data_IF_183589966580
#
_entry.id   IF_183589966580
#
_cell.length_a   1.000
_cell.length_b   1.000
_cell.length_c   1.000
_cell.angle_alpha   90.00
_cell.angle_beta   90.00
_cell.angle_gamma   90.00
#
_symmetry.space_group_name_H-M   'P 1'
#
loop_
_entity.id
_entity.type
_entity.pdbx_description
1 polymer ?
2 polymer ?
3 branched ?
4 branched ?
5 non-polymer ?
6 non-polymer ?
#
# COMPACT_ATOMS: atom_id res chain seq x y z
N UNK A 1 -4.19 -32.12 -10.95
CA UNK A 1 -4.61 -30.87 -11.59
C UNK A 1 -5.60 -30.12 -10.71
N UNK A 2 -5.15 -29.00 -10.15
CA UNK A 2 -5.93 -28.28 -9.15
C UNK A 2 -6.58 -27.01 -9.69
N UNK A 3 -6.50 -26.75 -10.99
CA UNK A 3 -7.02 -25.50 -11.52
C UNK A 3 -7.78 -25.63 -12.82
N UNK A 4 -7.95 -24.50 -13.50
CA UNK A 4 -8.66 -24.45 -14.78
C UNK A 4 -8.10 -23.26 -15.56
N UNK A 5 -7.24 -23.54 -16.53
CA UNK A 5 -6.66 -22.47 -17.32
C UNK A 5 -7.65 -21.95 -18.35
N UNK A 6 -7.48 -20.69 -18.72
CA UNK A 6 -8.20 -20.08 -19.81
C UNK A 6 -7.30 -19.09 -20.51
N UNK A 7 -7.80 -18.43 -21.55
CA UNK A 7 -6.96 -17.46 -22.27
C UNK A 7 -6.47 -16.32 -21.39
N UNK A 8 -7.37 -15.71 -20.60
CA UNK A 8 -7.01 -14.52 -19.83
C UNK A 8 -7.33 -14.68 -18.35
N UNK A 9 -7.26 -15.90 -17.83
CA UNK A 9 -7.60 -16.11 -16.42
C UNK A 9 -7.01 -17.44 -15.95
N UNK A 10 -7.16 -17.69 -14.65
CA UNK A 10 -6.83 -18.98 -14.05
C UNK A 10 -7.75 -19.17 -12.86
N UNK A 11 -8.74 -20.04 -13.00
CA UNK A 11 -9.67 -20.35 -11.91
C UNK A 11 -9.02 -21.41 -11.04
N UNK A 12 -8.74 -21.12 -9.77
CA UNK A 12 -8.17 -22.17 -8.89
C UNK A 12 -9.23 -23.17 -8.43
N UNK A 13 -9.68 -23.99 -9.38
CA UNK A 13 -10.69 -25.01 -9.08
C UNK A 13 -10.68 -26.03 -10.21
N UNK A 14 -10.65 -27.32 -9.85
CA UNK A 14 -10.59 -28.36 -10.86
C UNK A 14 -11.88 -28.37 -11.67
N UNK A 15 -11.74 -28.44 -13.00
CA UNK A 15 -12.88 -28.56 -13.91
C UNK A 15 -13.19 -30.01 -14.23
N UNK A 16 -12.71 -30.95 -13.42
CA UNK A 16 -13.01 -32.37 -13.63
C UNK A 16 -14.49 -32.67 -13.53
N UNK A 17 -15.30 -31.75 -13.01
CA UNK A 17 -16.75 -31.91 -12.96
C UNK A 17 -17.48 -31.06 -13.99
N UNK A 18 -16.74 -30.29 -14.80
CA UNK A 18 -17.33 -29.50 -15.85
C UNK A 18 -18.08 -28.28 -15.39
N UNK A 19 -17.83 -27.80 -14.17
CA UNK A 19 -18.59 -26.69 -13.60
C UNK A 19 -17.88 -25.34 -13.72
N UNK A 20 -16.57 -25.33 -13.95
CA UNK A 20 -15.83 -24.08 -13.97
C UNK A 20 -16.26 -23.22 -15.15
N UNK A 21 -16.51 -21.94 -14.87
CA UNK A 21 -16.87 -20.95 -15.87
C UNK A 21 -15.83 -19.83 -15.87
N UNK A 22 -15.74 -19.15 -17.01
CA UNK A 22 -14.88 -17.98 -17.11
C UNK A 22 -15.29 -16.94 -16.06
N UNK A 23 -14.36 -16.42 -15.27
CA UNK A 23 -14.71 -15.39 -14.28
C UNK A 23 -15.18 -14.07 -14.90
N UNK A 24 -15.19 -13.95 -16.22
CA UNK A 24 -15.79 -12.81 -16.90
C UNK A 24 -17.25 -13.10 -17.24
N UNK A 25 -17.67 -14.37 -17.26
CA UNK A 25 -18.99 -14.69 -17.78
C UNK A 25 -20.04 -15.20 -16.80
N UNK A 26 -19.65 -15.95 -15.78
CA UNK A 26 -20.65 -16.57 -14.91
C UNK A 26 -20.14 -16.62 -13.48
N UNK A 27 -21.04 -16.56 -12.50
CA UNK A 27 -20.61 -16.53 -11.09
C UNK A 27 -19.82 -17.77 -10.69
N UNK A 28 -18.74 -17.53 -9.93
CA UNK A 28 -17.89 -18.60 -9.39
C UNK A 28 -18.38 -19.00 -8.00
N UNK A 29 -19.61 -19.48 -7.95
CA UNK A 29 -20.18 -19.93 -6.68
C UNK A 29 -19.77 -21.35 -6.33
N UNK A 30 -18.94 -21.99 -7.15
CA UNK A 30 -18.45 -23.33 -6.85
C UNK A 30 -17.14 -23.35 -6.09
N UNK A 31 -16.38 -22.26 -6.12
CA UNK A 31 -15.16 -22.13 -5.32
C UNK A 31 -15.37 -21.34 -4.04
N UNK A 32 -16.57 -20.81 -3.84
CA UNK A 32 -16.90 -20.08 -2.61
C UNK A 32 -18.41 -19.90 -2.49
N UNK A 33 -18.95 -20.16 -1.30
CA UNK A 33 -20.37 -19.98 -1.01
C UNK A 33 -20.80 -18.56 -1.35
N UNK A 34 -22.06 -18.32 -1.73
CA UNK A 34 -22.49 -16.96 -2.03
C UNK A 34 -22.41 -16.02 -0.84
N UNK A 35 -22.44 -16.53 0.40
CA UNK A 35 -22.28 -15.64 1.54
C UNK A 35 -20.82 -15.23 1.72
N UNK A 36 -19.89 -16.14 1.41
CA UNK A 36 -18.48 -15.76 1.38
C UNK A 36 -18.25 -14.61 0.41
N UNK A 37 -19.01 -14.59 -0.70
CA UNK A 37 -18.98 -13.44 -1.59
C UNK A 37 -19.59 -12.21 -0.93
N UNK A 38 -20.66 -12.39 -0.16
CA UNK A 38 -21.26 -11.27 0.55
C UNK A 38 -20.31 -10.73 1.61
N UNK A 39 -19.64 -11.63 2.33
CA UNK A 39 -18.66 -11.19 3.32
C UNK A 39 -17.52 -10.43 2.65
N UNK A 40 -17.08 -10.88 1.48
CA UNK A 40 -16.12 -10.10 0.71
C UNK A 40 -16.67 -8.71 0.42
N UNK A 41 -17.93 -8.66 -0.05
CA UNK A 41 -18.57 -7.37 -0.29
C UNK A 41 -18.68 -6.56 0.99
N UNK A 42 -19.03 -7.21 2.10
CA UNK A 42 -19.07 -6.54 3.38
C UNK A 42 -17.72 -5.90 3.70
N UNK A 43 -16.63 -6.64 3.50
CA UNK A 43 -15.32 -6.11 3.83
C UNK A 43 -14.94 -4.96 2.92
N UNK A 44 -15.15 -5.11 1.61
CA UNK A 44 -14.92 -4.00 0.69
C UNK A 44 -15.71 -2.77 1.11
N UNK A 45 -16.97 -2.97 1.46
CA UNK A 45 -17.80 -1.87 1.95
C UNK A 45 -17.17 -1.18 3.14
N UNK A 46 -16.61 -1.96 4.07
CA UNK A 46 -15.96 -1.38 5.24
C UNK A 46 -14.80 -0.47 4.84
N UNK A 47 -13.90 -0.96 3.98
CA UNK A 47 -12.74 -0.18 3.59
C UNK A 47 -13.12 1.08 2.82
N UNK A 48 -14.31 1.12 2.23
CA UNK A 48 -14.79 2.36 1.62
C UNK A 48 -15.25 3.34 2.70
N UNK A 49 -16.02 2.84 3.67
CA UNK A 49 -16.60 3.70 4.70
C UNK A 49 -15.53 4.28 5.62
N UNK A 50 -14.41 3.59 5.78
CA UNK A 50 -13.30 4.12 6.56
C UNK A 50 -12.24 4.78 5.69
N UNK A 51 -11.87 4.12 4.59
CA UNK A 51 -10.80 4.64 3.75
C UNK A 51 -11.15 5.98 3.11
N UNK A 52 -12.37 6.14 2.61
CA UNK A 52 -12.71 7.36 1.89
C UNK A 52 -12.72 8.58 2.81
N UNK A 53 -13.44 8.59 3.96
CA UNK A 53 -13.39 9.79 4.81
C UNK A 53 -11.97 10.15 5.23
N UNK A 54 -11.29 9.18 5.86
CA UNK A 54 -9.97 9.42 6.44
C UNK A 54 -9.02 10.02 5.41
N UNK A 55 -8.94 9.38 4.25
CA UNK A 55 -8.02 9.88 3.22
C UNK A 55 -8.53 11.17 2.58
N UNK A 56 -9.84 11.34 2.51
CA UNK A 56 -10.38 12.57 1.93
C UNK A 56 -10.27 13.73 2.91
N UNK A 57 -10.58 13.49 4.19
CA UNK A 57 -10.42 14.53 5.20
C UNK A 57 -8.97 15.00 5.27
N UNK A 58 -8.02 14.07 5.08
CA UNK A 58 -6.61 14.45 5.01
C UNK A 58 -6.37 15.46 3.88
N UNK A 59 -6.95 15.22 2.71
CA UNK A 59 -6.85 16.18 1.63
C UNK A 59 -7.62 17.47 1.95
N UNK A 60 -8.71 17.36 2.70
CA UNK A 60 -9.58 18.52 2.91
C UNK A 60 -8.96 19.50 3.90
N UNK A 61 -8.47 19.01 5.04
CA UNK A 61 -7.93 19.92 6.05
C UNK A 61 -6.69 20.64 5.53
N UNK A 62 -5.91 19.99 4.67
CA UNK A 62 -4.75 20.65 4.09
C UNK A 62 -5.17 21.84 3.24
N UNK A 63 -6.40 21.82 2.71
CA UNK A 63 -6.91 22.97 1.99
C UNK A 63 -7.34 24.07 2.95
N UNK A 64 -7.78 23.71 4.15
CA UNK A 64 -8.29 24.69 5.11
C UNK A 64 -7.21 25.28 6.01
N UNK A 65 -6.01 24.70 6.03
CA UNK A 65 -5.00 25.06 7.03
C UNK A 65 -3.67 25.36 6.34
N UNK A 66 -3.32 26.65 6.29
CA UNK A 66 -2.06 27.10 5.67
C UNK A 66 -0.86 26.34 6.22
N UNK A 67 -0.87 26.02 7.52
CA UNK A 67 0.31 25.45 8.15
C UNK A 67 0.55 23.99 7.81
N UNK A 68 -0.42 23.30 7.21
CA UNK A 68 -0.19 21.94 6.75
C UNK A 68 0.53 21.90 5.41
N UNK A 69 0.51 23.00 4.66
CA UNK A 69 1.03 23.01 3.29
C UNK A 69 2.53 23.31 3.28
N UNK A 70 3.28 22.39 3.88
CA UNK A 70 4.73 22.40 3.96
C UNK A 70 5.31 21.30 3.08
N UNK A 71 6.53 21.48 2.54
CA UNK A 71 7.10 20.47 1.64
C UNK A 71 7.23 19.09 2.26
N UNK A 72 7.60 19.00 3.54
CA UNK A 72 7.74 17.71 4.22
C UNK A 72 6.41 16.99 4.41
N UNK A 73 5.29 17.64 4.06
CA UNK A 73 3.97 17.02 4.11
C UNK A 73 3.46 16.58 2.74
N UNK A 74 4.09 17.03 1.66
CA UNK A 74 3.65 16.66 0.31
C UNK A 74 3.52 15.16 0.15
N UNK A 75 4.55 14.42 0.58
CA UNK A 75 4.53 12.96 0.44
C UNK A 75 3.34 12.36 1.18
N UNK A 76 2.90 12.99 2.28
CA UNK A 76 1.75 12.48 3.02
C UNK A 76 0.46 12.66 2.24
N UNK A 77 0.31 13.79 1.57
CA UNK A 77 -0.84 13.99 0.71
C UNK A 77 -0.83 12.98 -0.43
N UNK A 78 0.32 12.84 -1.09
CA UNK A 78 0.50 11.81 -2.09
C UNK A 78 0.03 10.45 -1.59
N UNK A 79 0.35 10.14 -0.32
CA UNK A 79 -0.13 8.90 0.28
C UNK A 79 -1.65 8.83 0.30
N UNK A 80 -2.30 9.88 0.81
CA UNK A 80 -3.76 9.89 0.87
C UNK A 80 -4.38 9.76 -0.52
N UNK A 81 -3.73 10.36 -1.53
CA UNK A 81 -4.21 10.22 -2.90
C UNK A 81 -4.01 8.79 -3.39
N UNK A 82 -2.85 8.21 -3.07
CA UNK A 82 -2.60 6.81 -3.43
C UNK A 82 -3.66 5.89 -2.85
N UNK A 83 -4.05 6.12 -1.59
CA UNK A 83 -5.12 5.32 -1.01
C UNK A 83 -6.45 5.54 -1.72
N UNK A 84 -6.73 6.79 -2.10
CA UNK A 84 -7.97 7.04 -2.85
C UNK A 84 -7.97 6.26 -4.16
N UNK A 85 -6.82 6.14 -4.80
CA UNK A 85 -6.69 5.23 -5.94
C UNK A 85 -7.03 3.80 -5.53
N UNK A 86 -6.49 3.35 -4.40
CA UNK A 86 -6.81 2.03 -3.90
C UNK A 86 -8.30 1.88 -3.60
N UNK A 87 -8.97 2.96 -3.22
CA UNK A 87 -10.38 2.89 -2.84
C UNK A 87 -11.26 2.80 -4.07
N UNK A 88 -11.18 3.80 -4.95
CA UNK A 88 -12.07 3.85 -6.11
C UNK A 88 -11.58 2.97 -7.26
N UNK A 89 -10.31 2.57 -7.25
CA UNK A 89 -9.83 1.63 -8.24
C UNK A 89 -10.16 0.20 -7.86
N UNK A 90 -9.74 -0.20 -6.66
CA UNK A 90 -9.97 -1.57 -6.23
C UNK A 90 -11.15 -1.95 -5.35
N UNK A 91 -11.48 -1.08 -4.40
CA UNK A 91 -12.39 -1.47 -3.32
C UNK A 91 -13.79 -1.35 -3.92
N UNK A 92 -14.10 -0.18 -4.49
CA UNK A 92 -15.43 0.05 -5.05
C UNK A 92 -15.75 -0.97 -6.14
N UNK A 93 -14.80 -1.18 -7.06
CA UNK A 93 -15.00 -2.18 -8.11
C UNK A 93 -15.25 -3.56 -7.52
N UNK A 94 -14.35 -4.01 -6.64
CA UNK A 94 -14.48 -5.34 -6.04
C UNK A 94 -15.79 -5.47 -5.27
N UNK A 95 -16.26 -4.39 -4.65
CA UNK A 95 -17.58 -4.43 -4.02
C UNK A 95 -18.66 -4.74 -5.05
N UNK A 96 -18.61 -4.08 -6.21
CA UNK A 96 -19.62 -4.32 -7.24
C UNK A 96 -19.50 -5.74 -7.79
N UNK A 97 -18.29 -6.16 -8.14
CA UNK A 97 -18.11 -7.47 -8.76
C UNK A 97 -18.44 -8.59 -7.78
N UNK A 98 -18.09 -8.43 -6.50
CA UNK A 98 -18.40 -9.45 -5.51
C UNK A 98 -19.89 -9.75 -5.46
N UNK A 99 -20.73 -8.73 -5.69
CA UNK A 99 -22.18 -8.90 -5.63
C UNK A 99 -22.75 -9.63 -6.83
N UNK A 100 -21.99 -9.76 -7.92
CA UNK A 100 -22.40 -10.62 -9.04
C UNK A 100 -21.80 -12.02 -8.93
N UNK A 101 -20.67 -12.17 -8.25
CA UNK A 101 -19.98 -13.44 -8.17
C UNK A 101 -18.87 -13.62 -9.18
N UNK A 102 -18.60 -12.62 -10.02
CA UNK A 102 -17.54 -12.71 -11.02
C UNK A 102 -17.22 -11.33 -11.53
N UNK A 103 -16.07 -11.22 -12.20
CA UNK A 103 -15.56 -9.93 -12.67
C UNK A 103 -16.30 -9.55 -13.95
N UNK A 104 -17.45 -8.89 -13.76
CA UNK A 104 -18.37 -8.59 -14.85
C UNK A 104 -17.78 -7.68 -15.92
N UNK A 105 -16.71 -6.97 -15.60
CA UNK A 105 -16.17 -5.95 -16.51
C UNK A 105 -15.23 -6.54 -17.56
N UNK A 106 -15.15 -7.86 -17.68
CA UNK A 106 -14.34 -8.48 -18.69
C UNK A 106 -12.86 -8.25 -18.47
N UNK A 107 -12.03 -8.78 -19.38
CA UNK A 107 -10.58 -8.60 -19.23
C UNK A 107 -10.14 -7.15 -19.33
N UNK A 108 -10.84 -6.32 -20.10
CA UNK A 108 -10.52 -4.89 -20.15
C UNK A 108 -10.63 -4.27 -18.77
N UNK A 109 -11.79 -4.42 -18.12
CA UNK A 109 -11.94 -3.99 -16.75
C UNK A 109 -10.90 -4.62 -15.83
N UNK A 110 -10.49 -5.85 -16.12
CA UNK A 110 -9.48 -6.52 -15.30
C UNK A 110 -8.15 -5.78 -15.37
N UNK A 111 -7.83 -5.18 -16.53
CA UNK A 111 -6.60 -4.42 -16.64
C UNK A 111 -6.72 -3.05 -16.00
N UNK A 112 -7.85 -2.36 -16.21
CA UNK A 112 -8.09 -1.08 -15.56
C UNK A 112 -8.05 -1.23 -14.05
N UNK A 113 -8.94 -2.07 -13.50
CA UNK A 113 -8.96 -2.33 -12.07
C UNK A 113 -7.58 -2.71 -11.55
N UNK A 114 -6.96 -3.71 -12.17
CA UNK A 114 -5.65 -4.14 -11.73
C UNK A 114 -4.61 -3.04 -11.78
N UNK A 115 -4.64 -2.22 -12.84
CA UNK A 115 -3.66 -1.15 -12.96
C UNK A 115 -3.79 -0.14 -11.82
N UNK A 116 -4.98 0.45 -11.66
CA UNK A 116 -5.14 1.51 -10.68
C UNK A 116 -5.00 1.01 -9.26
N UNK A 117 -5.47 -0.20 -8.98
CA UNK A 117 -5.26 -0.80 -7.66
C UNK A 117 -3.77 -1.04 -7.40
N UNK A 118 -3.07 -1.61 -8.38
CA UNK A 118 -1.61 -1.76 -8.24
C UNK A 118 -0.93 -0.41 -8.15
N UNK A 119 -1.34 0.54 -9.00
CA UNK A 119 -0.75 1.88 -8.97
C UNK A 119 -0.97 2.53 -7.62
N UNK A 120 -2.19 2.47 -7.10
CA UNK A 120 -2.48 3.07 -5.81
C UNK A 120 -1.61 2.52 -4.69
N UNK A 121 -1.50 1.19 -4.62
CA UNK A 121 -0.74 0.58 -3.54
C UNK A 121 0.75 0.79 -3.62
N UNK A 122 1.27 0.97 -4.84
CA UNK A 122 2.71 1.18 -5.00
C UNK A 122 3.11 2.64 -4.80
N UNK A 123 2.29 3.59 -5.28
CA UNK A 123 2.51 5.00 -4.94
C UNK A 123 2.56 5.14 -3.42
N UNK A 124 1.61 4.50 -2.72
CA UNK A 124 1.61 4.52 -1.27
C UNK A 124 2.85 3.85 -0.72
N UNK A 125 3.22 2.70 -1.28
CA UNK A 125 4.42 1.98 -0.83
C UNK A 125 5.65 2.88 -0.91
N UNK A 126 5.95 3.39 -2.10
CA UNK A 126 7.13 4.22 -2.26
C UNK A 126 6.99 5.55 -1.53
N UNK A 127 5.76 6.01 -1.32
CA UNK A 127 5.54 7.19 -0.49
C UNK A 127 6.12 6.97 0.91
N UNK A 128 5.90 5.79 1.47
CA UNK A 128 6.50 5.46 2.76
C UNK A 128 8.03 5.43 2.67
N UNK A 129 8.56 4.91 1.56
CA UNK A 129 10.00 4.89 1.34
C UNK A 129 10.53 6.32 1.28
N UNK A 130 9.89 7.16 0.46
CA UNK A 130 10.33 8.55 0.31
C UNK A 130 10.28 9.28 1.64
N UNK A 131 9.17 9.13 2.37
CA UNK A 131 9.04 9.78 3.67
C UNK A 131 10.16 9.35 4.61
N UNK A 132 10.45 8.05 4.65
CA UNK A 132 11.55 7.58 5.49
C UNK A 132 12.86 8.23 5.10
N UNK A 133 13.12 8.35 3.79
CA UNK A 133 14.33 9.00 3.32
C UNK A 133 14.38 10.44 3.80
N UNK A 134 13.33 11.21 3.52
CA UNK A 134 13.27 12.62 3.90
C UNK A 134 13.60 12.81 5.37
N UNK A 135 13.00 11.98 6.24
CA UNK A 135 13.23 12.11 7.67
C UNK A 135 14.68 11.79 8.02
N UNK A 136 15.26 10.77 7.40
CA UNK A 136 16.68 10.51 7.59
C UNK A 136 17.52 11.71 7.18
N UNK A 137 17.24 12.26 5.99
CA UNK A 137 17.99 13.42 5.50
C UNK A 137 17.82 14.59 6.46
N UNK A 138 16.58 14.90 6.82
CA UNK A 138 16.31 16.08 7.64
C UNK A 138 16.92 15.95 9.02
N UNK A 139 16.72 14.80 9.67
CA UNK A 139 17.17 14.62 11.04
C UNK A 139 18.65 14.27 11.09
N UNK A 140 19.04 13.15 10.44
CA UNK A 140 20.39 12.66 10.58
C UNK A 140 21.42 13.55 9.90
N UNK A 141 20.99 14.42 8.98
CA UNK A 141 21.82 15.37 8.26
C UNK A 141 23.10 14.86 7.59
N UNK A 142 23.05 13.73 6.88
CA UNK A 142 24.26 13.24 6.22
C UNK A 142 25.02 14.18 5.31
N UNK A 143 24.32 15.11 4.67
CA UNK A 143 24.93 16.08 3.77
C UNK A 143 25.00 17.42 4.49
N UNK A 144 26.21 17.87 4.80
CA UNK A 144 26.36 19.16 5.44
C UNK A 144 25.91 20.28 4.52
N UNK A 145 25.28 21.30 5.12
CA UNK A 145 24.77 22.49 4.45
C UNK A 145 23.63 22.20 3.50
N UNK A 146 23.06 21.00 3.53
CA UNK A 146 21.91 20.71 2.68
C UNK A 146 20.62 21.22 3.34
N UNK A 147 19.68 21.62 2.50
CA UNK A 147 18.39 22.11 2.97
C UNK A 147 17.28 21.49 2.12
N UNK A 148 16.29 20.89 2.79
CA UNK A 148 15.18 20.24 2.10
C UNK A 148 14.06 21.23 1.87
N UNK A 149 13.68 21.42 0.61
CA UNK A 149 12.67 22.40 0.27
C UNK A 149 11.60 21.92 -0.67
N UNK A 150 10.83 22.86 -1.24
CA UNK A 150 9.75 22.52 -2.15
C UNK A 150 10.27 21.82 -3.40
N UNK A 151 11.45 22.23 -3.88
CA UNK A 151 12.00 21.62 -5.10
C UNK A 151 12.35 20.15 -4.88
N UNK A 152 13.12 19.86 -3.83
CA UNK A 152 13.44 18.47 -3.52
C UNK A 152 12.19 17.67 -3.21
N UNK A 153 11.19 18.30 -2.58
CA UNK A 153 10.00 17.57 -2.16
C UNK A 153 9.19 17.08 -3.35
N UNK A 154 9.07 17.92 -4.40
CA UNK A 154 8.32 17.51 -5.59
C UNK A 154 9.03 16.36 -6.30
N UNK A 155 10.36 16.40 -6.34
CA UNK A 155 11.12 15.25 -6.84
C UNK A 155 10.70 13.97 -6.14
N UNK A 156 10.57 14.03 -4.80
CA UNK A 156 10.20 12.85 -4.05
C UNK A 156 8.86 12.27 -4.48
N UNK A 157 7.87 13.14 -4.69
CA UNK A 157 6.54 12.66 -5.05
C UNK A 157 6.54 12.05 -6.43
N UNK A 158 7.19 12.73 -7.40
CA UNK A 158 7.30 12.17 -8.74
C UNK A 158 8.01 10.83 -8.72
N UNK A 159 9.03 10.68 -7.88
CA UNK A 159 9.76 9.43 -7.79
C UNK A 159 8.84 8.25 -7.48
N UNK A 160 7.89 8.44 -6.57
CA UNK A 160 6.93 7.38 -6.28
C UNK A 160 6.11 7.03 -7.51
N UNK A 161 5.70 8.04 -8.29
CA UNK A 161 4.91 7.79 -9.48
C UNK A 161 5.69 6.96 -10.50
N UNK A 162 6.96 7.30 -10.71
CA UNK A 162 7.78 6.54 -11.65
C UNK A 162 7.96 5.11 -11.16
N UNK A 163 8.31 4.96 -9.87
CA UNK A 163 8.45 3.63 -9.30
C UNK A 163 7.15 2.84 -9.38
N UNK A 164 6.01 3.52 -9.20
CA UNK A 164 4.73 2.81 -9.23
C UNK A 164 4.36 2.38 -10.64
N UNK A 165 4.52 3.29 -11.61
CA UNK A 165 4.32 2.91 -13.01
C UNK A 165 5.30 1.83 -13.41
N UNK A 166 6.54 1.91 -12.93
CA UNK A 166 7.53 0.87 -13.18
C UNK A 166 7.06 -0.50 -12.73
N UNK A 167 6.01 -0.58 -11.91
CA UNK A 167 5.43 -1.83 -11.45
C UNK A 167 4.05 -2.11 -12.00
N UNK A 168 3.25 -1.07 -12.25
CA UNK A 168 1.85 -1.26 -12.62
C UNK A 168 1.61 -1.30 -14.12
N UNK A 169 2.56 -0.83 -14.94
CA UNK A 169 2.37 -0.74 -16.38
C UNK A 169 2.90 -1.96 -17.16
N UNK A 170 4.03 -2.55 -16.79
CA UNK A 170 4.54 -3.72 -17.55
C UNK A 170 3.50 -4.82 -17.72
N UNK A 171 2.63 -5.09 -16.73
CA UNK A 171 1.59 -6.11 -16.98
C UNK A 171 0.60 -5.73 -18.05
N UNK A 172 0.50 -4.46 -18.42
CA UNK A 172 -0.35 -4.07 -19.54
C UNK A 172 0.30 -4.34 -20.89
N UNK A 173 1.61 -4.54 -20.94
CA UNK A 173 2.32 -4.58 -22.21
C UNK A 173 3.17 -5.84 -22.35
N UNK A 174 2.96 -6.80 -21.45
CA UNK A 174 3.45 -8.15 -21.68
C UNK A 174 4.54 -8.67 -20.75
N UNK A 175 4.99 -7.95 -19.72
CA UNK A 175 5.97 -8.51 -18.80
C UNK A 175 5.31 -9.09 -17.55
N UNK A 176 4.02 -8.89 -17.40
CA UNK A 176 3.22 -9.80 -16.60
C UNK A 176 1.79 -9.63 -17.10
N UNK A 177 0.83 -10.08 -16.31
CA UNK A 177 -0.53 -9.82 -16.70
C UNK A 177 -1.40 -9.65 -15.46
N UNK A 178 -2.46 -8.88 -15.62
CA UNK A 178 -3.53 -8.82 -14.63
C UNK A 178 -4.54 -9.91 -14.97
N UNK A 179 -4.78 -10.81 -14.02
CA UNK A 179 -5.84 -11.81 -14.18
C UNK A 179 -6.74 -11.74 -12.95
N UNK A 180 -7.98 -12.21 -13.06
CA UNK A 180 -8.81 -12.38 -11.86
C UNK A 180 -8.06 -13.19 -10.80
N UNK A 181 -8.29 -12.82 -9.54
CA UNK A 181 -7.50 -13.29 -8.42
C UNK A 181 -8.41 -13.88 -7.36
N UNK A 182 -7.90 -14.87 -6.64
CA UNK A 182 -8.61 -15.45 -5.50
C UNK A 182 -10.00 -15.89 -5.84
N UNK A 183 -11.01 -15.24 -5.25
CA UNK A 183 -12.40 -15.54 -5.58
C UNK A 183 -12.82 -14.93 -6.94
N UNK A 184 -11.87 -14.45 -7.74
CA UNK A 184 -12.04 -14.01 -9.12
C UNK A 184 -12.82 -12.71 -9.25
N UNK A 185 -13.05 -11.99 -8.15
CA UNK A 185 -13.77 -10.72 -8.22
C UNK A 185 -12.85 -9.51 -8.31
N UNK A 186 -11.57 -9.66 -7.95
CA UNK A 186 -10.61 -8.59 -8.05
C UNK A 186 -9.44 -9.04 -8.93
N UNK A 187 -8.82 -8.08 -9.60
CA UNK A 187 -7.76 -8.34 -10.55
C UNK A 187 -6.42 -7.84 -10.01
N UNK A 188 -5.40 -8.67 -10.14
CA UNK A 188 -4.07 -8.35 -9.67
C UNK A 188 -3.00 -8.98 -10.55
N UNK A 189 -1.76 -8.82 -10.12
CA UNK A 189 -0.61 -9.36 -10.86
C UNK A 189 -0.65 -10.88 -10.80
N UNK A 190 -0.45 -11.52 -11.95
CA UNK A 190 -0.31 -12.97 -12.00
C UNK A 190 1.09 -13.32 -11.52
N UNK A 191 1.21 -13.65 -10.24
CA UNK A 191 2.48 -14.03 -9.64
C UNK A 191 2.57 -15.53 -9.39
N UNK A 192 1.54 -16.29 -9.78
CA UNK A 192 1.47 -17.69 -9.39
C UNK A 192 1.22 -18.71 -10.49
N UNK A 193 1.28 -18.33 -11.75
CA UNK A 193 1.16 -19.28 -12.86
C UNK A 193 2.29 -18.97 -13.84
N UNK A 194 3.21 -19.89 -14.07
CA UNK A 194 4.30 -19.63 -15.03
C UNK A 194 3.73 -19.45 -16.43
N UNK A 195 3.98 -18.26 -16.99
CA UNK A 195 3.40 -17.85 -18.26
C UNK A 195 4.53 -17.31 -19.14
N UNK A 196 5.36 -18.22 -19.65
CA UNK A 196 6.57 -17.84 -20.38
C UNK A 196 6.28 -16.88 -21.53
N UNK A 197 5.04 -16.77 -21.97
CA UNK A 197 4.68 -15.78 -22.97
C UNK A 197 4.83 -14.37 -22.44
N UNK A 198 4.72 -14.20 -21.12
CA UNK A 198 4.90 -12.90 -20.48
C UNK A 198 6.07 -12.85 -19.50
N UNK A 199 6.78 -13.97 -19.30
CA UNK A 199 7.96 -14.02 -18.42
C UNK A 199 7.60 -13.56 -17.00
N UNK A 200 6.62 -14.24 -16.42
CA UNK A 200 6.20 -13.93 -15.05
C UNK A 200 7.34 -14.15 -14.06
N UNK A 201 8.06 -15.27 -14.22
CA UNK A 201 9.17 -15.59 -13.31
C UNK A 201 10.11 -14.40 -13.14
N UNK A 202 10.46 -13.74 -14.25
CA UNK A 202 11.34 -12.58 -14.17
C UNK A 202 10.66 -11.44 -13.43
N UNK A 203 9.40 -11.16 -13.78
CA UNK A 203 8.70 -10.02 -13.19
C UNK A 203 8.52 -10.18 -11.68
N UNK A 204 8.17 -11.38 -11.24
CA UNK A 204 8.01 -11.62 -9.80
C UNK A 204 9.30 -11.27 -9.06
N UNK A 205 10.44 -11.69 -9.60
CA UNK A 205 11.73 -11.37 -8.97
C UNK A 205 11.99 -9.87 -9.04
N UNK A 206 11.72 -9.26 -10.20
CA UNK A 206 11.79 -7.81 -10.32
C UNK A 206 10.95 -7.13 -9.24
N UNK A 207 9.70 -7.56 -9.11
CA UNK A 207 8.84 -7.10 -8.02
C UNK A 207 9.49 -7.35 -6.67
N UNK A 208 9.87 -8.61 -6.42
CA UNK A 208 10.34 -9.00 -5.09
C UNK A 208 11.58 -8.21 -4.69
N UNK A 209 12.54 -8.08 -5.60
CA UNK A 209 13.77 -7.36 -5.27
C UNK A 209 13.53 -5.85 -5.28
N UNK A 210 13.19 -5.30 -6.46
CA UNK A 210 13.10 -3.86 -6.62
C UNK A 210 12.04 -3.28 -5.68
N UNK A 211 10.81 -3.78 -5.76
CA UNK A 211 9.70 -3.13 -5.09
C UNK A 211 9.64 -3.52 -3.63
N UNK A 212 9.83 -4.80 -3.30
CA UNK A 212 9.90 -5.19 -1.89
C UNK A 212 11.21 -5.03 -1.13
N UNK A 213 12.29 -5.70 -1.57
CA UNK A 213 13.52 -5.73 -0.80
C UNK A 213 14.11 -4.33 -0.66
N UNK A 214 14.21 -3.60 -1.77
CA UNK A 214 14.81 -2.26 -1.76
C UNK A 214 14.09 -1.36 -0.75
N UNK A 215 12.75 -1.20 -0.82
CA UNK A 215 12.09 -0.41 0.23
C UNK A 215 12.32 -0.93 1.64
N UNK A 216 12.20 -2.25 1.83
CA UNK A 216 12.44 -2.83 3.15
C UNK A 216 13.79 -2.40 3.71
N UNK A 217 14.81 -2.31 2.85
CA UNK A 217 16.15 -1.96 3.30
C UNK A 217 16.27 -0.46 3.52
N UNK A 218 15.84 0.35 2.54
CA UNK A 218 15.84 1.80 2.71
C UNK A 218 15.12 2.19 3.99
N UNK A 219 13.89 1.68 4.17
CA UNK A 219 13.09 2.02 5.35
C UNK A 219 13.77 1.53 6.62
N UNK A 220 14.48 0.41 6.56
CA UNK A 220 15.19 -0.05 7.74
C UNK A 220 16.46 0.75 8.00
N UNK A 221 17.22 1.08 6.95
CA UNK A 221 18.38 1.93 7.13
C UNK A 221 17.97 3.32 7.59
N UNK A 222 17.14 4.01 6.79
CA UNK A 222 16.76 5.38 7.09
C UNK A 222 16.24 5.53 8.53
N UNK A 223 15.39 4.61 8.96
CA UNK A 223 14.85 4.69 10.31
C UNK A 223 15.80 4.11 11.34
N UNK A 224 16.66 3.18 10.96
CA UNK A 224 17.70 2.72 11.85
C UNK A 224 18.58 3.86 12.32
N UNK A 225 19.16 4.59 11.35
CA UNK A 225 20.01 5.72 11.69
C UNK A 225 19.25 6.76 12.51
N UNK A 226 17.97 6.97 12.21
CA UNK A 226 17.21 8.03 12.85
C UNK A 226 17.09 7.79 14.35
N UNK A 227 16.71 6.58 14.75
CA UNK A 227 16.67 6.25 16.17
C UNK A 227 18.06 6.40 16.78
N UNK A 228 19.09 5.97 16.04
CA UNK A 228 20.45 6.11 16.54
C UNK A 228 20.81 7.58 16.76
N UNK A 229 20.60 8.41 15.72
CA UNK A 229 20.86 9.85 15.85
C UNK A 229 20.09 10.46 17.01
N UNK A 230 18.88 9.96 17.27
CA UNK A 230 18.06 10.51 18.35
C UNK A 230 18.49 9.94 19.70
N UNK A 231 18.85 8.65 19.74
CA UNK A 231 19.37 8.07 20.98
C UNK A 231 20.61 8.82 21.45
N UNK A 232 21.56 9.04 20.55
CA UNK A 232 22.82 9.70 20.90
C UNK A 232 22.57 11.12 21.42
N UNK A 233 21.82 11.91 20.66
CA UNK A 233 21.55 13.29 21.06
C UNK A 233 20.79 13.38 22.38
N UNK A 234 20.07 12.33 22.76
CA UNK A 234 19.41 12.31 24.06
C UNK A 234 20.40 12.03 25.19
N UNK A 235 21.29 11.05 25.00
CA UNK A 235 22.29 10.75 26.02
C UNK A 235 23.15 11.98 26.34
N UNK A 236 23.58 12.70 25.32
CA UNK A 236 24.34 13.92 25.51
C UNK A 236 23.52 15.06 26.09
N UNK A 237 22.21 14.87 26.25
CA UNK A 237 21.33 15.94 26.69
C UNK A 237 20.38 15.45 27.78
N UNK A 238 20.86 14.55 28.65
CA UNK A 238 19.99 13.91 29.63
C UNK A 238 19.37 14.90 30.60
N UNK A 239 19.89 16.11 30.68
CA UNK A 239 19.32 17.15 31.53
C UNK A 239 18.04 17.74 30.96
N UNK A 240 17.64 17.33 29.76
CA UNK A 240 16.44 17.85 29.10
C UNK A 240 15.38 16.76 29.07
N UNK A 241 14.36 16.90 29.93
CA UNK A 241 13.29 15.91 29.97
C UNK A 241 12.55 15.83 28.63
N UNK A 242 12.39 16.98 27.97
CA UNK A 242 11.74 16.98 26.66
C UNK A 242 12.52 16.13 25.66
N UNK A 243 13.83 16.37 25.55
CA UNK A 243 14.65 15.57 24.65
C UNK A 243 14.59 14.09 25.00
N UNK A 244 14.33 13.77 26.28
CA UNK A 244 14.19 12.36 26.67
C UNK A 244 12.83 11.82 26.24
N UNK A 245 11.78 12.65 26.32
CA UNK A 245 10.47 12.24 25.83
C UNK A 245 10.49 12.01 24.32
N UNK A 246 11.03 12.99 23.57
CA UNK A 246 11.08 12.86 22.12
C UNK A 246 11.74 11.56 21.70
N UNK A 247 12.87 11.22 22.32
CA UNK A 247 13.55 9.96 22.03
C UNK A 247 12.60 8.78 22.20
N UNK A 248 11.87 8.74 23.32
CA UNK A 248 10.94 7.64 23.55
C UNK A 248 9.78 7.68 22.56
N UNK A 249 9.17 8.86 22.37
CA UNK A 249 8.06 8.98 21.44
C UNK A 249 8.49 8.63 20.01
N UNK A 250 9.71 9.01 19.63
CA UNK A 250 10.18 8.73 18.28
C UNK A 250 10.48 7.25 18.12
N UNK A 251 11.18 6.65 19.09
CA UNK A 251 11.42 5.21 19.06
C UNK A 251 10.12 4.44 18.88
N UNK A 252 9.08 4.84 19.61
CA UNK A 252 7.79 4.16 19.50
C UNK A 252 7.23 4.25 18.10
N UNK A 253 7.19 5.46 17.52
CA UNK A 253 6.65 5.64 16.18
C UNK A 253 7.44 4.86 15.14
N UNK A 254 8.77 4.88 15.25
CA UNK A 254 9.60 4.13 14.31
C UNK A 254 9.25 2.65 14.34
N UNK A 255 9.03 2.11 15.54
CA UNK A 255 8.64 0.71 15.66
C UNK A 255 7.29 0.47 15.00
N UNK A 256 6.31 1.32 15.30
CA UNK A 256 4.98 1.22 14.71
C UNK A 256 5.07 1.27 13.18
N UNK A 257 5.76 2.29 12.66
CA UNK A 257 5.84 2.45 11.21
C UNK A 257 6.51 1.26 10.55
N UNK A 258 7.62 0.76 11.14
CA UNK A 258 8.29 -0.41 10.60
C UNK A 258 7.38 -1.63 10.65
N UNK A 259 6.83 -1.93 11.84
CA UNK A 259 5.95 -3.09 11.99
C UNK A 259 4.78 -3.02 11.01
N UNK A 260 4.11 -1.87 10.95
CA UNK A 260 3.01 -1.70 10.01
C UNK A 260 3.44 -2.02 8.59
N UNK A 261 4.63 -1.57 8.20
CA UNK A 261 5.12 -1.86 6.86
C UNK A 261 5.26 -3.35 6.62
N UNK A 262 5.73 -4.08 7.63
CA UNK A 262 5.87 -5.53 7.51
C UNK A 262 4.50 -6.19 7.35
N UNK A 263 3.57 -5.88 8.24
CA UNK A 263 2.22 -6.44 8.16
C UNK A 263 1.63 -6.22 6.77
N UNK A 264 1.90 -5.06 6.18
CA UNK A 264 1.31 -4.72 4.89
C UNK A 264 1.84 -5.60 3.78
N UNK A 265 3.16 -5.78 3.73
CA UNK A 265 3.80 -6.38 2.56
C UNK A 265 4.52 -7.70 2.82
N UNK A 266 4.70 -8.10 4.07
CA UNK A 266 5.42 -9.35 4.31
C UNK A 266 4.60 -10.55 3.84
N UNK A 267 3.32 -10.56 4.13
CA UNK A 267 2.49 -11.66 3.69
C UNK A 267 2.63 -11.88 2.20
N UNK A 268 2.37 -10.85 1.42
CA UNK A 268 2.47 -10.90 -0.01
C UNK A 268 3.80 -11.51 -0.42
N UNK A 269 4.87 -10.98 0.11
CA UNK A 269 6.20 -11.53 -0.13
C UNK A 269 6.23 -13.01 0.18
N UNK A 270 5.84 -13.38 1.41
CA UNK A 270 5.92 -14.77 1.82
C UNK A 270 5.15 -15.71 0.91
N UNK A 271 3.97 -15.31 0.48
CA UNK A 271 3.15 -16.16 -0.37
C UNK A 271 3.77 -16.28 -1.77
N UNK A 272 3.98 -15.14 -2.42
CA UNK A 272 4.58 -15.16 -3.76
C UNK A 272 5.87 -15.94 -3.77
N UNK A 273 6.73 -15.73 -2.78
CA UNK A 273 7.99 -16.43 -2.72
C UNK A 273 7.78 -17.93 -2.52
N UNK A 274 6.75 -18.30 -1.75
CA UNK A 274 6.42 -19.72 -1.57
C UNK A 274 6.02 -20.34 -2.91
N UNK A 275 5.09 -19.69 -3.61
CA UNK A 275 4.66 -20.18 -4.92
C UNK A 275 5.83 -20.26 -5.88
N UNK A 276 6.77 -19.32 -5.78
CA UNK A 276 7.96 -19.40 -6.62
C UNK A 276 8.81 -20.61 -6.24
N UNK A 277 8.94 -20.87 -4.94
CA UNK A 277 9.69 -22.05 -4.51
C UNK A 277 8.87 -23.32 -4.74
N UNK A 278 7.64 -23.34 -4.22
CA UNK A 278 6.76 -24.51 -4.34
C UNK A 278 5.80 -24.23 -5.49
N UNK A 279 6.29 -24.46 -6.71
CA UNK A 279 5.64 -23.95 -7.90
C UNK A 279 4.31 -24.64 -8.17
N UNK A 280 3.27 -23.83 -8.35
CA UNK A 280 2.02 -24.32 -8.96
C UNK A 280 1.39 -25.50 -8.23
N UNK A 281 1.39 -25.45 -6.91
CA UNK A 281 0.71 -26.48 -6.12
C UNK A 281 -0.74 -26.04 -5.91
N UNK A 282 -1.47 -26.78 -5.08
CA UNK A 282 -2.86 -26.43 -4.82
C UNK A 282 -2.91 -25.25 -3.88
N UNK A 283 -3.15 -24.06 -4.43
CA UNK A 283 -3.38 -22.86 -3.66
C UNK A 283 -4.83 -22.45 -3.86
N UNK A 284 -5.58 -22.36 -2.77
CA UNK A 284 -6.99 -22.09 -2.88
C UNK A 284 -7.27 -20.64 -3.20
N UNK A 285 -8.54 -20.35 -3.49
CA UNK A 285 -8.93 -18.94 -3.72
C UNK A 285 -8.79 -18.08 -2.47
N UNK A 286 -9.30 -18.54 -1.34
CA UNK A 286 -9.19 -17.79 -0.09
C UNK A 286 -7.74 -17.69 0.36
N UNK A 287 -6.95 -18.74 0.13
CA UNK A 287 -5.51 -18.69 0.33
C UNK A 287 -4.91 -17.44 -0.32
N UNK A 288 -5.34 -17.15 -1.55
CA UNK A 288 -4.77 -16.04 -2.30
C UNK A 288 -5.20 -14.70 -1.72
N UNK A 289 -6.34 -14.63 -1.05
CA UNK A 289 -6.83 -13.35 -0.56
C UNK A 289 -6.22 -12.96 0.78
N UNK A 290 -5.61 -13.90 1.51
CA UNK A 290 -4.99 -13.55 2.80
C UNK A 290 -3.84 -12.56 2.63
N UNK A 291 -2.89 -12.76 1.70
CA UNK A 291 -1.95 -11.64 1.41
C UNK A 291 -2.71 -10.38 1.08
N UNK A 292 -3.70 -10.52 0.20
CA UNK A 292 -4.44 -9.37 -0.30
C UNK A 292 -5.18 -8.65 0.81
N UNK A 293 -5.48 -9.33 1.91
CA UNK A 293 -6.26 -8.69 2.97
C UNK A 293 -5.44 -7.62 3.70
N UNK A 294 -4.14 -7.84 3.83
CA UNK A 294 -3.35 -7.00 4.72
C UNK A 294 -2.98 -5.66 4.09
N UNK A 295 -2.52 -5.65 2.84
CA UNK A 295 -2.12 -4.38 2.22
C UNK A 295 -3.33 -3.53 1.86
N UNK A 296 -4.47 -4.16 1.56
CA UNK A 296 -5.66 -3.38 1.27
C UNK A 296 -6.09 -2.54 2.47
N UNK A 297 -6.05 -3.14 3.67
CA UNK A 297 -6.40 -2.40 4.88
C UNK A 297 -5.41 -1.28 5.17
N UNK A 298 -4.23 -1.32 4.56
CA UNK A 298 -3.28 -0.22 4.74
C UNK A 298 -3.88 1.09 4.27
N UNK A 299 -4.82 1.05 3.33
CA UNK A 299 -5.53 2.25 2.92
C UNK A 299 -6.29 2.90 4.07
N UNK A 300 -6.43 2.23 5.21
CA UNK A 300 -7.02 2.79 6.41
C UNK A 300 -5.98 3.03 7.50
N UNK A 301 -5.14 2.03 7.78
CA UNK A 301 -4.23 2.17 8.92
C UNK A 301 -2.97 2.96 8.58
N UNK A 302 -2.62 3.10 7.30
CA UNK A 302 -1.55 4.05 6.96
C UNK A 302 -1.98 5.48 7.22
N UNK A 303 -3.15 5.96 6.77
CA UNK A 303 -3.57 7.31 7.16
C UNK A 303 -3.69 7.49 8.66
N UNK A 304 -4.04 6.44 9.41
CA UNK A 304 -4.13 6.56 10.86
C UNK A 304 -2.75 6.80 11.46
N UNK A 305 -1.78 5.96 11.09
CA UNK A 305 -0.44 6.06 11.66
C UNK A 305 0.24 7.36 11.23
N UNK A 306 0.23 7.65 9.93
CA UNK A 306 1.03 8.73 9.39
C UNK A 306 0.34 10.09 9.41
N UNK A 307 -0.98 10.14 9.24
CA UNK A 307 -1.71 11.41 9.28
C UNK A 307 -2.32 11.66 10.65
N UNK A 308 -3.03 10.68 11.20
CA UNK A 308 -3.84 10.94 12.40
C UNK A 308 -3.03 10.89 13.69
N UNK A 309 -1.86 10.28 13.68
CA UNK A 309 -0.97 10.35 14.83
C UNK A 309 0.07 11.45 14.65
N UNK A 310 0.04 12.15 13.51
CA UNK A 310 0.78 13.40 13.35
C UNK A 310 0.04 14.49 14.11
N UNK A 311 0.75 15.13 15.06
CA UNK A 311 0.08 16.07 15.96
C UNK A 311 -0.68 17.24 15.34
N UNK A 312 -0.20 17.78 14.23
CA UNK A 312 -0.90 18.87 13.57
C UNK A 312 -2.10 18.45 12.70
N UNK A 313 -1.88 17.44 11.85
CA UNK A 313 -2.96 16.92 11.01
C UNK A 313 -4.12 16.63 11.95
N UNK A 314 -3.83 16.10 13.14
CA UNK A 314 -4.90 15.76 14.06
C UNK A 314 -5.65 17.00 14.53
N UNK A 315 -4.93 18.02 14.98
CA UNK A 315 -5.57 19.24 15.48
C UNK A 315 -6.35 19.94 14.39
N UNK A 316 -5.75 20.10 13.20
CA UNK A 316 -6.46 20.69 12.08
C UNK A 316 -7.72 19.90 11.75
N UNK A 317 -7.63 18.57 11.78
CA UNK A 317 -8.80 17.73 11.54
C UNK A 317 -9.88 17.98 12.60
N UNK A 318 -9.47 18.02 13.88
CA UNK A 318 -10.44 18.21 14.96
C UNK A 318 -11.14 19.55 14.81
N UNK A 319 -10.36 20.62 14.60
CA UNK A 319 -10.94 21.93 14.38
C UNK A 319 -11.90 21.91 13.20
N UNK A 320 -11.45 21.35 12.07
CA UNK A 320 -12.30 21.24 10.89
C UNK A 320 -13.56 20.45 11.19
N UNK A 321 -13.43 19.30 11.85
CA UNK A 321 -14.60 18.48 12.13
C UNK A 321 -15.54 19.03 13.19
N UNK A 322 -15.10 20.04 13.95
CA UNK A 322 -15.90 20.62 15.01
C UNK A 322 -16.22 22.05 14.58
N UNK A 323 -16.48 22.25 13.29
CA UNK A 323 -17.06 23.47 12.74
C UNK A 323 -16.17 24.70 12.92
N UNK A 324 -14.88 24.49 13.17
CA UNK A 324 -13.94 25.58 13.28
C UNK A 324 -13.44 25.88 14.68
N UNK A 325 -13.80 25.08 15.67
CA UNK A 325 -13.46 25.35 17.06
C UNK A 325 -12.53 24.25 17.59
N UNK A 326 -12.02 24.49 18.79
CA UNK A 326 -11.08 23.58 19.47
C UNK A 326 -9.79 23.42 18.66
N UNK B 1 17.99 18.41 17.53
CA UNK B 1 17.18 17.50 16.73
C UNK B 1 15.70 17.80 16.88
N UNK B 2 15.33 18.39 18.03
CA UNK B 2 13.92 18.60 18.35
C UNK B 2 13.20 19.37 17.25
N UNK B 3 13.78 20.50 16.83
CA UNK B 3 13.16 21.28 15.77
C UNK B 3 13.09 20.49 14.47
N UNK B 4 14.13 19.69 14.19
CA UNK B 4 14.09 18.84 13.01
C UNK B 4 13.11 17.68 13.19
N UNK B 5 12.85 17.28 14.44
CA UNK B 5 11.87 16.21 14.68
C UNK B 5 10.45 16.72 14.56
N UNK B 6 10.20 17.99 14.87
CA UNK B 6 8.86 18.53 14.72
C UNK B 6 8.54 18.84 13.27
N UNK B 7 9.56 19.20 12.48
CA UNK B 7 9.34 19.48 11.07
C UNK B 7 8.92 18.23 10.31
N UNK B 8 9.34 17.05 10.77
CA UNK B 8 8.94 15.80 10.12
C UNK B 8 7.71 15.18 10.75
N UNK B 9 7.19 15.77 11.81
CA UNK B 9 5.97 15.25 12.43
C UNK B 9 6.17 14.05 13.32
N UNK B 10 7.40 13.73 13.70
CA UNK B 10 7.66 12.61 14.60
C UNK B 10 7.59 13.01 16.06
N UNK B 11 7.62 14.31 16.37
CA UNK B 11 7.45 14.79 17.73
C UNK B 11 6.87 16.20 17.72
X LIG C 1 -15.05 -26.56 -17.79
X LIG C 1 -14.79 -25.53 -18.89
X LIG C 1 -16.06 -25.33 -19.72
X LIG C 1 -16.65 -26.65 -20.20
X LIG C 1 -16.74 -27.67 -19.05
X LIG C 1 -17.04 -29.07 -19.52
X LIG C 1 -13.26 -23.64 -18.77
X LIG C 1 -12.93 -22.34 -18.09
X LIG C 1 -14.35 -24.28 -18.34
X LIG C 1 -15.73 -24.54 -20.87
X LIG C 1 -17.98 -26.40 -20.65
X LIG C 1 -15.49 -27.75 -18.35
X LIG C 1 -15.89 -29.69 -20.07
X LIG C 1 -12.56 -24.09 -19.67
X LIG C 2 -18.27 -26.89 -21.97
X LIG C 2 -19.78 -27.05 -22.02
X LIG C 2 -20.22 -27.56 -23.38
X LIG C 2 -19.63 -26.71 -24.50
X LIG C 2 -18.13 -26.53 -24.32
X LIG C 2 -17.53 -25.55 -25.31
X LIG C 2 -21.00 -27.53 -19.94
X LIG C 2 -21.40 -28.59 -18.95
X LIG C 2 -20.25 -27.94 -20.97
X LIG C 2 -21.64 -27.53 -23.45
X LIG C 2 -19.84 -27.38 -25.74
X LIG C 2 -17.84 -26.02 -23.00
X LIG C 2 -16.11 -25.66 -25.35
X LIG C 2 -21.35 -26.36 -19.82
X LIG C 3 -20.89 -26.78 -26.50
X LIG C 3 -20.43 -26.83 -27.94
X LIG C 3 -21.55 -26.23 -28.80
X LIG C 3 -22.83 -27.05 -28.66
X LIG C 3 -23.23 -27.04 -27.17
X LIG C 3 -24.44 -27.92 -26.88
X LIG C 3 -20.28 -28.19 -28.30
X LIG C 3 -21.20 -25.95 -30.18
X LIG C 3 -23.86 -26.48 -29.45
X LIG C 3 -22.13 -27.50 -26.34
X LIG C 3 -24.10 -28.80 -25.80
X LIG C 4 -20.97 -27.14 -30.98
X LIG C 4 -19.55 -26.99 -31.59
X LIG C 4 -19.53 -25.81 -32.54
X LIG C 4 -20.61 -25.99 -33.62
X LIG C 4 -21.98 -26.11 -32.93
X LIG C 4 -23.13 -26.34 -33.89
X LIG C 4 -19.21 -28.13 -32.37
X LIG C 4 -18.26 -25.61 -33.14
X LIG C 4 -20.61 -24.89 -34.50
X LIG C 4 -21.95 -27.23 -32.01
X LIG C 4 -23.72 -25.07 -34.18
X LIG D 1 0.77 27.30 -1.02
X LIG D 1 0.25 25.88 -0.84
X LIG D 1 1.20 24.88 -1.47
X LIG D 1 1.99 25.56 -2.58
X LIG D 1 2.87 26.64 -1.94
X LIG D 1 3.22 27.72 -2.97
X LIG D 1 0.11 25.62 0.56
X LIG D 1 0.48 23.78 -2.03
X LIG D 1 2.81 24.63 -3.28
X LIG D 1 2.19 27.24 -0.84
X LIG D 1 3.68 28.90 -2.30
X LIG D 2 0.90 29.41 -0.08
X LIG D 2 1.30 29.73 1.34
X LIG D 2 0.05 29.96 2.16
X LIG D 2 -0.72 31.09 1.51
X LIG D 2 -1.09 30.70 0.10
X LIG D 2 -1.83 31.83 -0.58
X LIG D 2 0.20 28.18 -0.07
X LIG D 2 2.01 28.62 1.87
X LIG D 2 0.40 30.34 3.49
X LIG D 2 -1.91 31.31 2.25
X LIG D 2 0.09 30.43 -0.64
X LIG D 2 -2.10 31.48 -1.93
X LIG E 1 -0.68 -6.31 -6.92
X LIG E 1 -0.98 -7.49 -6.19
X LIG E 1 -2.01 -5.74 -7.46
X LIG E 1 -1.77 -4.65 -8.36
X LIG E 1 -2.93 -5.29 -6.34
X LIG E 1 -4.13 -6.06 -6.29
X LIG E 1 -2.20 -5.38 -5.02
X LIG E 1 -2.94 -4.82 -3.93
X LIG E 1 -0.95 -4.60 -5.31
X LIG E 1 -0.03 -5.41 -6.04
X LIG E 1 -0.35 -4.08 -4.03
X LIG E 1 -1.41 -3.35 -3.40
X LIG E 1 0.05 -7.93 -5.30
X LIG E 1 1.41 -7.69 -5.93
X LIG E 1 2.38 -8.78 -5.52
X LIG E 1 3.26 -9.18 -6.69
X LIG E 1 4.72 -8.80 -6.45
X LIG E 1 5.33 -9.69 -5.38
X LIG E 1 5.33 -8.98 -4.04
X LIG E 1 6.40 -9.54 -3.14
X LIG E 1 -0.02 -6.55 -7.77
X LIG E 1 -2.52 -6.55 -8.02
X LIG E 1 -0.98 -4.82 -8.88
X LIG E 1 -3.19 -4.23 -6.51
X LIG E 1 -4.55 -6.05 -7.16
X LIG E 1 -1.95 -6.43 -4.82
X LIG E 1 -3.88 -5.02 -4.05
X LIG E 1 -1.23 -3.73 -5.93
X LIG E 1 0.49 -3.42 -4.23
X LIG E 1 -0.03 -4.90 -3.40
X LIG E 1 -1.06 -2.57 -2.98
X LIG E 1 -0.08 -8.99 -5.10
X LIG E 1 -0.02 -7.39 -4.36
X LIG E 1 1.80 -6.72 -5.62
X LIG E 1 1.33 -7.68 -7.03
X LIG E 1 1.82 -9.65 -5.17
X LIG E 1 3.01 -8.43 -4.70
X LIG E 1 2.90 -8.69 -7.60
X LIG E 1 3.19 -10.26 -6.85
X LIG E 1 4.77 -7.75 -6.13
X LIG E 1 5.27 -8.90 -7.39
X LIG E 1 6.36 -9.93 -5.67
X LIG E 1 4.76 -10.61 -5.30
X LIG E 1 4.36 -9.09 -3.56
X LIG E 1 5.51 -7.91 -4.20
X LIG E 1 6.28 -9.15 -2.17
X LIG E 1 7.36 -9.28 -3.51
X LIG E 1 6.32 -10.60 -3.11
X LIG F 1 15.05 1.40 22.46
X LIG F 1 14.51 0.12 22.18
X LIG F 1 14.07 2.20 23.31
X LIG F 1 14.61 3.50 23.56
X LIG F 1 13.81 1.52 24.64
X LIG F 1 12.58 0.80 24.58
X LIG F 1 14.92 0.55 24.96
X LIG F 1 14.95 0.34 26.35
X LIG F 1 16.24 1.16 24.52
X LIG F 1 16.29 1.21 23.10
X LIG F 1 17.42 0.36 25.04
X LIG F 1 18.59 1.18 24.93
X LIG F 1 15.10 -0.36 20.97
X LIG F 1 14.13 -0.11 19.83
X LIG F 1 14.85 0.20 18.51
X LIG F 1 13.89 0.10 17.34
X LIG F 1 14.56 0.57 16.05
X LIG F 1 13.92 -0.07 14.84
X LIG F 1 14.27 0.71 13.57
X LIG F 1 14.70 -0.21 12.47
X LIG F 1 15.20 1.94 21.52
X LIG F 1 13.11 2.29 22.77
X LIG F 1 13.96 4.17 23.29
X LIG F 1 13.76 2.27 25.43
X LIG F 1 12.33 0.50 25.47
X LIG F 1 14.76 -0.40 24.42
X LIG F 1 15.64 -0.31 26.57
X LIG F 1 16.30 2.18 24.92
X LIG F 1 17.54 -0.54 24.45
X LIG F 1 17.25 0.08 26.07
X LIG F 1 19.06 0.96 24.11
X LIG F 1 15.30 -1.43 21.06
X LIG F 1 16.04 0.15 20.79
X LIG F 1 13.48 0.73 20.08
X LIG F 1 13.50 -0.99 19.69
X LIG F 1 15.67 -0.51 18.37
X LIG F 1 15.27 1.20 18.55
X LIG F 1 13.01 0.71 17.53
X LIG F 1 13.55 -0.94 17.23
X LIG F 1 15.62 0.30 16.09
X LIG F 1 14.48 1.65 15.98
X LIG F 1 12.84 -0.09 14.96
X LIG F 1 14.26 -1.10 14.73
X LIG F 1 15.08 1.41 13.80
X LIG F 1 13.41 1.29 13.25
X LIG F 1 15.67 0.07 12.13
X LIG F 1 14.02 -0.16 11.67
X LIG F 1 14.74 -1.21 12.83
X LIG G 1 -27.31 -9.98 -10.85
X LIG G 1 -27.02 -8.58 -10.87
X LIG G 1 -27.87 -10.42 -12.20
X LIG G 1 -29.06 -9.66 -12.48
X LIG G 1 -28.20 -11.91 -12.16
X LIG G 1 -28.59 -12.35 -13.45
X LIG G 1 -26.95 -12.67 -11.69
X LIG G 1 -27.28 -14.05 -11.50
X LIG G 1 -26.46 -12.07 -10.38
X LIG G 1 -26.10 -10.70 -10.57
X LIG G 1 -25.24 -12.85 -9.90
X LIG G 1 -24.77 -12.30 -8.67
X LIG G 1 -26.50 -8.25 -9.58
X LIG G 1 -26.18 -6.76 -9.54
X LIG G 1 -25.62 -6.39 -8.16
X LIG G 1 -25.30 -4.90 -8.11
X LIG G 1 -24.75 -4.53 -6.74
X LIG G 1 -24.43 -3.03 -6.69
X LIG G 1 -23.87 -2.67 -5.32
X LIG G 1 -23.55 -1.18 -5.27
X LIG G 1 -28.04 -10.20 -10.06
X LIG G 1 -27.12 -10.22 -12.99
X LIG G 1 -28.84 -8.72 -12.51
X LIG G 1 -29.02 -12.08 -11.45
X LIG G 1 -29.38 -11.87 -13.74
X LIG G 1 -26.17 -12.58 -12.46
X LIG G 1 -27.59 -14.43 -12.33
X LIG G 1 -27.26 -12.14 -9.63
X LIG G 1 -24.44 -12.79 -10.65
X LIG G 1 -25.51 -13.90 -9.75
X LIG G 1 -24.01 -12.82 -8.39
X LIG G 1 -25.60 -8.82 -9.39
X LIG G 1 -27.26 -8.48 -8.82
X LIG G 1 -27.09 -6.18 -9.73
X LIG G 1 -25.44 -6.52 -10.30
X LIG G 1 -24.72 -6.97 -7.97
X LIG G 1 -26.38 -6.63 -7.39
X LIG G 1 -26.21 -4.32 -8.31
X LIG G 1 -24.55 -4.66 -8.88
X LIG G 1 -23.84 -5.11 -6.54
X LIG G 1 -25.49 -4.76 -5.98
X LIG G 1 -25.33 -2.46 -6.89
X LIG G 1 -23.68 -2.81 -7.45
X LIG G 1 -22.96 -3.25 -5.12
X LIG G 1 -24.61 -2.91 -4.56
X LIG G 1 -23.16 -0.93 -4.32
X LIG G 1 -24.42 -0.62 -5.46
X LIG G 1 -22.83 -0.95 -6.01
X LIG H 1 16.99 22.11 18.68
X LIG H 1 16.61 21.28 17.54
X LIG H 1 18.14 22.94 18.31
X LIG H 1 15.86 22.97 19.06
X LIG H 1 17.35 21.25 19.80
#
# INVERSE_FOLDING_TARGET
MNGTEGPNFYVPFSNKTGVVRSPFEAPQYYLAEPWQFSMLAAYMFLLIMLGFPINFLTLYVTVQHKKLRTPLNYILLNLAVADLFMVFGGFTTTLYTSLHGYFVFGPTGCNLEGFFATLGGEIALWSLVVLAIERYVVVCKPMSNFRFGENHAIMGVAFTWVMALACAAPPLVGWSRYIPEGMQCSCGIDYYTPHEETNNESFVIYMFVVHFIIPLIVIFFCYGQLVFTVKEAAAQQQESATTQKAEKEVTRMVIIMVIAFLICWLPYAGVAFYIFTHQGSDFGPIFMTIPAFFAKTSAVYNPVIYIMMNKQFRNCMVTTLCCGKNPLGDDEASTTVSKTETSQVAPA
ILENLKDVGLF
NAG C1 C2 C3 C4 C5 C6 C7 C8 N2 O3 O4 O5 O6 O7
NAG C1 C2 C3 C4 C5 C6 C7 C8 N2 O3 O4 O5 O6 O7
BMA C1 C2 C3 C4 C5 C6 O2 O3 O4 O5 O6
MAN C1 C2 C3 C4 C5 C6 O2 O3 O4 O5 O6
GLC C1 C2 C3 C4 C5 C6 O2 O3 O4 O5 O6
GLC C1 C2 C3 C4 C5 C6 O1 O2 O3 O4 O5 O6
BOG C1 O1 C2 O2 C3 O3 C4 O4 C5 O5 C6 O6 C1' C2' C3' C4' C5' C6' C7' C8' H1 H2 HO2 H3 HO3 H4 HO4 H5 H61 H62 HO6 H1'1 H1'2 H2'1 H2'2 H3'1 H3'2 H4'1 H4'2 H5'1 H5'2 H6'1 H6'2 H7'1 H7'2 H8'1 H8'2 H8'3
BOG C1 O1 C2 O2 C3 O3 C4 O4 C5 O5 C6 O6 C1' C2' C3' C4' C5' C6' C7' C8' H1 H2 HO2 H3 HO3 H4 HO4 H5 H61 H62 HO6 H1'1 H1'2 H2'1 H2'2 H3'1 H3'2 H4'1 H4'2 H5'1 H5'2 H6'1 H6'2 H7'1 H7'2 H8'1 H8'2 H8'3
BOG C1 O1 C2 O2 C3 O3 C4 O4 C5 O5 C6 O6 C1' C2' C3' C4' C5' C6' C7' C8' H1 H2 HO2 H3 HO3 H4 HO4 H5 H61 H62 HO6 H1'1 H1'2 H2'1 H2'2 H3'1 H3'2 H4'1 H4'2 H5'1 H5'2 H6'1 H6'2 H7'1 H7'2 H8'1 H8'2 H8'3
SO4 S O1 O2 O3 O4
#
